data_IF_754871570922
#
_entry.id   IF_754871570922
#
_cell.length_a   1.000
_cell.length_b   1.000
_cell.length_c   1.000
_cell.angle_alpha   90.00
_cell.angle_beta   90.00
_cell.angle_gamma   90.00
#
_symmetry.space_group_name_H-M   'P 1'
#
loop_
_entity.id
_entity.type
_entity.pdbx_description
1 polymer ?
#
# COMPACT_ATOMS: atom_id res chain seq x y z
N UNK A 1 8.47 1.59 3.63
CA UNK A 1 8.63 -0.12 3.42
C UNK A 1 10.32 -0.15 3.91
N UNK A 2 10.45 -1.26 4.74
CA UNK A 2 11.44 -1.44 5.31
C UNK A 2 12.37 -1.80 4.30
N UNK A 3 13.80 -1.32 4.11
CA UNK A 3 14.72 -1.15 3.57
C UNK A 3 14.71 -3.13 3.15
N UNK A 4 15.69 -3.44 2.56
CA UNK A 4 16.23 -4.45 2.17
C UNK A 4 17.61 -4.56 2.93
N UNK A 5 17.59 -5.65 3.47
CA UNK A 5 19.27 -5.89 4.08
C UNK A 5 20.60 -6.25 3.47
N UNK A 6 19.76 -6.58 2.21
CA UNK A 6 20.67 -7.80 0.95
C UNK A 6 20.73 -6.60 0.22
N UNK A 7 20.14 -5.77 -0.36
CA UNK A 7 20.81 -4.72 -1.29
C UNK A 7 19.53 -3.16 -0.74
N UNK A 8 20.32 -2.14 0.03
CA UNK A 8 19.85 -0.96 -0.06
C UNK A 8 19.22 0.19 -0.82
N UNK A 9 19.39 -0.20 -1.91
CA UNK A 9 18.72 0.57 -2.84
C UNK A 9 17.14 0.08 -3.09
N UNK A 10 16.79 -1.06 -2.87
CA UNK A 10 15.54 -1.82 -2.66
C UNK A 10 14.70 -1.44 -1.21
N UNK A 11 13.46 -2.46 -1.31
CA UNK A 11 12.80 -2.53 -0.40
C UNK A 11 11.83 -4.04 -0.39
N UNK A 12 11.38 -4.33 1.01
CA UNK A 12 11.08 -5.51 0.96
C UNK A 12 9.65 -5.32 0.33
N UNK A 13 9.14 -5.20 -0.45
CA UNK A 13 7.69 -5.29 -0.80
C UNK A 13 7.09 -6.27 -2.15
N UNK A 14 5.54 -6.53 -2.15
CA UNK A 14 5.57 -7.63 -3.15
C UNK A 14 4.07 -6.94 -3.83
N UNK A 15 3.79 -7.27 -4.82
CA UNK A 15 2.52 -6.87 -5.37
C UNK A 15 2.28 -8.60 -5.97
N UNK A 16 0.85 -8.48 -6.25
CA UNK A 16 0.36 -9.52 -6.94
C UNK A 16 -0.29 -9.64 -7.82
N UNK A 17 -0.15 -9.73 -9.60
CA UNK A 17 -0.58 -9.02 -10.01
C UNK A 17 -1.43 -10.69 -11.20
N UNK A 18 -2.82 -9.64 -11.84
CA UNK A 18 -3.55 -11.37 -12.01
C UNK A 18 -3.32 -11.43 -13.53
N UNK A 19 -3.42 -12.55 -14.24
CA UNK A 19 -3.79 -12.47 -15.24
C UNK A 19 -4.96 -11.81 -16.03
N UNK A 20 -4.48 -12.31 -17.52
CA UNK A 20 -5.78 -11.79 -18.81
C UNK A 20 -5.93 -9.89 -18.33
N UNK A 21 -4.37 -9.20 -17.94
CA UNK A 21 -4.37 -8.01 -18.47
C UNK A 21 -4.99 -6.95 -17.24
N UNK A 22 -5.36 -7.86 -15.90
CA UNK A 22 -6.05 -6.85 -14.75
C UNK A 22 -4.83 -6.00 -14.55
N UNK A 23 -3.74 -7.03 -14.33
CA UNK A 23 -2.73 -6.39 -13.55
C UNK A 23 -2.58 -6.29 -11.91
N UNK A 24 -2.26 -5.56 -11.25
CA UNK A 24 -1.82 -5.24 -9.52
C UNK A 24 -3.15 -5.67 -9.03
N UNK A 25 -3.45 -6.94 -8.27
CA UNK A 25 -4.58 -6.93 -7.23
C UNK A 25 -4.60 -6.94 -5.60
N UNK A 26 -3.09 -7.13 -5.21
CA UNK A 26 -3.00 -6.78 -4.31
C UNK A 26 -1.20 -6.34 -3.91
N UNK A 27 -1.09 -5.43 -3.00
CA UNK A 27 0.05 -4.59 -2.93
C UNK A 27 0.48 -4.29 -1.50
N UNK A 28 1.66 -4.97 -0.81
CA UNK A 28 1.97 -5.54 0.61
C UNK A 28 4.00 -5.61 0.31
N UNK A 29 3.78 -5.22 2.11
CA UNK A 29 5.12 -4.43 2.12
C UNK A 29 5.47 -5.43 3.54
N UNK A 30 6.68 -5.56 4.24
CA UNK A 30 7.56 -5.48 5.41
C UNK A 30 7.20 -4.18 6.22
N UNK A 31 7.04 -3.36 7.03
CA UNK A 31 6.79 -2.17 7.87
C UNK A 31 8.53 -2.19 8.56
N UNK A 32 8.71 -0.75 8.26
CA UNK A 32 9.96 -0.16 8.95
C UNK A 32 9.41 -0.10 10.19
N UNK A 33 10.25 -1.23 11.37
CA UNK A 33 10.30 -1.07 12.86
C UNK A 33 11.11 -0.36 13.40
N UNK A 34 12.00 0.41 12.77
CA UNK A 34 13.25 1.58 13.25
C UNK A 34 12.43 3.02 13.77
N UNK A 35 12.45 3.50 14.35
CA UNK A 35 12.31 5.36 14.41
C UNK A 35 12.85 5.95 13.82
N UNK A 36 14.01 5.71 14.15
CA UNK A 36 15.05 6.68 13.54
C UNK A 36 14.92 6.87 11.80
N UNK A 37 14.94 5.73 11.35
CA UNK A 37 14.65 4.92 9.54
C UNK A 37 13.40 5.76 9.51
N UNK A 38 12.40 5.93 10.18
CA UNK A 38 10.93 6.03 9.50
C UNK A 38 10.78 7.47 9.87
N UNK A 39 11.75 8.59 10.70
CA UNK A 39 11.99 9.97 10.81
C UNK A 39 12.80 10.32 10.03
N UNK A 40 13.94 9.71 9.17
CA UNK A 40 14.73 10.00 8.29
C UNK A 40 14.29 9.89 7.42
N UNK A 41 13.45 9.16 6.73
CA UNK A 41 12.36 8.84 5.75
C UNK A 41 11.67 9.59 5.50
N UNK A 42 10.85 10.53 6.41
CA UNK A 42 9.75 11.17 6.50
C UNK A 42 10.31 12.53 5.87
N UNK A 43 11.17 12.89 6.67
CA UNK A 43 12.77 14.16 6.36
C UNK A 43 12.81 14.14 4.64
N UNK A 44 13.42 13.11 4.43
CA UNK A 44 13.60 13.15 2.95
C UNK A 44 12.40 12.92 1.74
N UNK A 45 10.77 12.39 2.36
CA UNK A 45 10.27 13.08 1.62
C UNK A 45 9.16 14.25 1.65
N UNK A 46 10.13 15.33 2.94
CA UNK A 46 9.76 16.54 3.06
C UNK A 46 8.09 16.58 3.65
N UNK A 47 7.60 15.33 4.43
CA UNK A 47 6.47 14.89 5.47
C UNK A 47 6.87 15.63 7.07
N UNK A 48 5.55 16.31 7.21
CA UNK A 48 5.78 17.02 8.17
C UNK A 48 5.73 15.64 9.61
N UNK A 49 6.94 15.55 10.64
CA UNK A 49 6.92 13.94 11.16
C UNK A 49 5.90 14.50 12.49
N UNK A 50 5.45 15.60 12.99
CA UNK A 50 4.60 15.57 13.65
C UNK A 50 3.46 15.10 13.78
N UNK A 51 3.29 15.20 12.17
CA UNK A 51 1.87 14.60 11.63
C UNK A 51 1.85 13.03 12.02
N UNK A 52 2.70 12.73 12.13
CA UNK A 52 3.08 11.03 12.11
C UNK A 52 3.67 10.42 13.58
N UNK A 53 3.15 11.54 14.49
CA UNK A 53 3.78 11.26 16.39
C UNK A 53 3.59 10.00 16.45
N UNK A 54 1.65 9.67 16.61
CA UNK A 54 1.35 8.31 16.78
C UNK A 54 1.59 7.36 16.11
N UNK A 55 1.96 7.00 14.87
CA UNK A 55 2.80 5.92 14.03
C UNK A 55 4.09 5.92 14.44
N UNK A 56 4.94 7.11 14.29
CA UNK A 56 6.17 6.65 14.94
C UNK A 56 6.05 6.16 16.51
N UNK A 57 4.95 6.19 17.48
CA UNK A 57 5.09 5.82 18.86
C UNK A 57 4.83 4.29 18.97
N UNK A 58 4.47 3.84 17.82
CA UNK A 58 4.28 2.32 17.49
C UNK A 58 5.66 1.25 17.40
N UNK A 59 6.59 2.70 17.20
CA UNK A 59 7.81 2.09 17.25
C UNK A 59 8.77 2.68 18.40
N UNK A 60 8.24 3.01 19.21
CA UNK A 60 8.81 3.21 20.45
C UNK A 60 8.57 2.43 21.68
N UNK A 61 7.36 1.63 21.35
CA UNK A 61 6.35 1.30 22.41
C UNK A 61 5.94 -0.21 22.18
N UNK A 62 7.73 -1.03 22.24
CA UNK A 62 7.31 -2.78 21.95
C UNK A 62 7.02 -2.84 20.29
N UNK A 63 7.70 -1.95 19.44
CA UNK A 63 7.92 -1.96 18.10
C UNK A 63 8.59 -4.27 17.79
N UNK A 64 7.78 -4.53 16.80
CA UNK A 64 8.41 -5.89 16.21
C UNK A 64 8.35 -5.78 14.64
N UNK A 65 8.86 -6.92 14.69
CA UNK A 65 8.68 -6.95 12.66
C UNK A 65 7.53 -7.54 12.44
N UNK A 66 6.83 -6.46 11.56
CA UNK A 66 5.41 -6.79 11.18
C UNK A 66 5.36 -6.05 9.59
N UNK A 67 4.60 -7.33 8.82
CA UNK A 67 4.04 -6.55 7.32
C UNK A 67 2.31 -6.47 7.35
N UNK A 68 2.14 -6.37 5.94
CA UNK A 68 0.53 -6.30 5.62
C UNK A 68 0.86 -5.56 4.19
N UNK A 69 -0.20 -6.11 3.56
CA UNK A 69 -1.34 -5.84 2.57
C UNK A 69 -3.06 -5.46 2.27
N UNK A 70 -2.91 -5.00 1.41
CA UNK A 70 -4.36 -4.09 0.70
C UNK A 70 -4.43 -5.14 -0.33
N UNK A 71 -5.54 -5.33 -0.59
CA UNK A 71 -6.61 -6.16 -1.53
C UNK A 71 -7.39 -4.95 -2.73
N UNK A 72 -7.32 -4.81 -3.65
CA UNK A 72 -8.65 -4.15 -4.24
C UNK A 72 -9.37 -4.85 -4.82
N UNK A 73 -10.54 -4.71 -3.93
CA UNK A 73 -11.41 -5.61 -4.41
C UNK A 73 -12.17 -5.74 -5.22
N UNK A 74 -12.14 -4.17 -6.19
CA UNK A 74 -12.99 -3.85 -7.47
C UNK A 74 -11.93 -4.44 -8.75
N UNK A 75 -11.05 -4.58 -8.81
CA UNK A 75 -9.72 -5.48 -9.39
C UNK A 75 -9.99 -6.73 -9.49
N UNK A 76 -10.18 -7.17 -8.16
CA UNK A 76 -10.03 -8.83 -8.23
C UNK A 76 -11.50 -9.19 -8.46
N UNK A 77 -13.16 -8.69 -8.28
CA UNK A 77 -14.15 -9.27 -9.01
C UNK A 77 -13.95 -8.65 -10.88
N UNK A 78 -13.35 -7.91 -10.96
CA UNK A 78 -13.10 -7.56 -12.31
C UNK A 78 -11.73 -8.74 -13.04
N UNK A 79 -11.06 -9.48 -12.39
CA UNK A 79 -10.75 -10.66 -12.38
C UNK A 79 -11.56 -11.81 -12.57
N UNK A 80 -12.15 -11.94 -11.56
CA UNK A 80 -12.98 -13.52 -11.01
C UNK A 80 -14.24 -13.14 -12.45
N UNK A 81 -14.67 -12.28 -12.69
CA UNK A 81 -15.93 -12.17 -13.09
C UNK A 81 -15.56 -11.80 -14.89
N UNK A 82 -14.09 -11.47 -15.62
CA UNK A 82 -13.58 -11.55 -16.60
C UNK A 82 -14.69 -10.03 -17.46
N UNK A 83 -14.41 -9.05 -16.52
CA UNK A 83 -14.92 -7.55 -16.25
C UNK A 83 -14.00 -6.70 -17.45
N UNK A 84 -14.61 -6.17 -18.37
CA UNK A 84 -13.26 -5.19 -18.65
C UNK A 84 -13.11 -3.65 -18.51
N UNK A 85 -13.82 -3.57 -17.38
CA UNK A 85 -13.70 -2.52 -16.41
C UNK A 85 -14.31 -2.82 -15.05
N UNK A 86 -13.27 -2.32 -13.74
CA UNK A 86 -13.14 -2.00 -12.81
C UNK A 86 -14.59 -1.40 -11.77
N UNK A 87 -15.20 -0.46 -12.95
CA UNK A 87 -16.35 0.31 -12.73
C UNK A 87 -17.41 -0.59 -12.63
N UNK A 88 -17.98 -1.43 -13.10
CA UNK A 88 -18.28 -2.96 -13.42
C UNK A 88 -18.53 -3.58 -11.82
N UNK A 89 -17.74 -3.57 -11.39
CA UNK A 89 -17.51 -4.05 -9.99
C UNK A 89 -17.98 -3.54 -8.64
N UNK A 90 -18.77 -1.94 -8.84
CA UNK A 90 -19.29 -1.45 -7.50
C UNK A 90 -20.80 -0.46 -7.76
N UNK A 91 -21.48 -0.80 -7.34
CA UNK A 91 -23.07 -0.56 -8.07
C UNK A 91 -22.76 1.17 -8.18
N UNK A 92 -22.64 1.91 -7.51
CA UNK A 92 -22.19 3.00 -7.96
C UNK A 92 -20.78 3.72 -8.18
N UNK A 93 -19.99 3.27 -9.33
CA UNK A 93 -18.94 3.90 -9.37
C UNK A 93 -18.59 5.31 -9.72
N UNK A 94 -17.42 5.96 -8.63
CA UNK A 94 -17.28 7.50 -8.46
C UNK A 94 -15.92 7.33 -9.75
N UNK A 95 -15.81 8.52 -10.52
CA UNK A 95 -14.61 8.80 -11.81
C UNK A 95 -14.90 10.20 -11.74
N UNK A 96 -13.99 10.94 -12.27
CA UNK A 96 -13.56 12.19 -12.56
C UNK A 96 -14.80 12.66 -13.49
N UNK A 97 -14.74 11.74 -14.26
CA UNK A 97 -16.57 12.22 -15.49
C UNK A 97 -17.68 12.32 -14.84
N UNK A 98 -17.46 11.35 -13.38
CA UNK A 98 -19.66 10.79 -13.13
C UNK A 98 -19.11 10.47 -11.42
N UNK A 99 -19.74 11.51 -11.18
CA UNK A 99 -20.02 11.58 -9.00
C UNK A 99 -21.55 11.26 -8.89
N UNK A 100 -22.69 11.39 -9.76
CA UNK A 100 -23.79 11.05 -9.51
C UNK A 100 -25.09 9.86 -10.43
N UNK A 101 -25.33 8.67 -9.79
CA UNK A 101 -26.00 9.03 -8.24
C UNK A 101 -24.42 8.50 -7.33
#
# INVERSE_FOLDING_TARGET
>A
MKVNPEDPRTVLNADLIAPDGVGEIIGGSEREENYENIVQRLKEEKLPVESYDWYLDLRKYGSVPHSGFGLGSERLIAWICGLAHVRECIPFPRMMERLYP
#
